data_IF_971527663882
#
_entry.id   IF_971527663882
#
_cell.length_a   1.000
_cell.length_b   1.000
_cell.length_c   1.000
_cell.angle_alpha   90.00
_cell.angle_beta   90.00
_cell.angle_gamma   90.00
#
_symmetry.space_group_name_H-M   'P 1'
#
loop_
_entity.id
_entity.type
_entity.pdbx_description
1 polymer ?
#
# COMPACT_ATOMS: atom_id res chain seq x y z
N UNK A 1 6.15 27.78 6.99
CA UNK A 1 5.66 26.56 6.59
C UNK A 1 6.23 25.50 7.65
N UNK A 2 5.78 24.80 7.84
CA UNK A 2 5.47 23.76 9.14
C UNK A 2 6.70 22.47 8.29
N UNK A 3 7.52 22.19 9.22
CA UNK A 3 8.58 20.92 8.61
C UNK A 3 7.93 19.75 8.27
N UNK A 4 7.01 19.89 9.02
CA UNK A 4 5.88 18.28 8.65
C UNK A 4 5.19 18.20 7.37
N UNK A 5 4.73 19.62 6.61
CA UNK A 5 3.86 19.10 5.19
C UNK A 5 5.48 18.43 4.31
N UNK A 6 6.47 18.69 4.51
CA UNK A 6 7.30 18.10 3.72
C UNK A 6 7.83 16.90 4.35
N UNK A 7 7.37 15.90 5.01
CA UNK A 7 8.03 14.96 5.34
C UNK A 7 6.92 13.78 4.13
N UNK A 8 7.63 12.54 3.86
CA UNK A 8 6.35 11.65 3.23
C UNK A 8 6.66 10.24 4.94
N UNK A 9 5.38 10.24 5.06
CA UNK A 9 5.49 8.73 5.74
C UNK A 9 5.53 7.38 5.14
N UNK A 10 6.13 6.54 5.14
CA UNK A 10 6.11 5.54 4.47
C UNK A 10 5.67 4.37 6.02
N UNK A 11 4.46 4.02 5.73
CA UNK A 11 3.93 2.84 6.46
C UNK A 11 4.04 1.47 5.80
N UNK A 12 4.67 0.40 6.64
CA UNK A 12 5.05 -0.88 6.09
C UNK A 12 4.48 -1.51 6.82
N UNK A 13 2.83 -2.39 6.80
CA UNK A 13 2.45 -3.34 7.62
C UNK A 13 3.80 -4.91 7.20
N UNK A 14 4.22 -5.34 8.73
CA UNK A 14 5.08 -5.85 8.86
C UNK A 14 4.26 -6.86 10.16
N UNK A 15 3.86 -8.85 9.32
CA UNK A 15 3.29 -9.54 9.89
C UNK A 15 4.19 -10.39 10.19
N UNK A 16 5.19 -10.57 9.62
CA UNK A 16 6.31 -11.74 10.30
C UNK A 16 7.72 -10.94 9.52
N UNK A 17 9.02 -10.95 9.97
CA UNK A 17 9.64 -10.43 9.32
C UNK A 17 10.69 -11.71 8.43
N UNK A 18 10.77 -10.76 6.99
CA UNK A 18 11.19 -11.53 6.31
C UNK A 18 12.35 -11.26 5.60
N UNK A 19 13.56 -11.86 5.26
CA UNK A 19 14.94 -11.15 3.91
C UNK A 19 14.64 -9.78 3.18
N UNK A 20 13.21 -10.00 2.58
CA UNK A 20 13.00 -8.96 1.81
C UNK A 20 12.50 -7.51 2.01
N UNK A 21 12.20 -7.70 3.72
CA UNK A 21 11.91 -6.33 4.24
C UNK A 21 13.46 -5.18 4.54
N UNK A 22 14.40 -6.31 4.88
CA UNK A 22 15.85 -5.42 5.20
C UNK A 22 15.95 -4.67 3.39
N UNK A 23 15.84 -5.05 2.56
CA UNK A 23 16.04 -5.33 1.04
C UNK A 23 14.96 -3.91 0.87
N UNK A 24 13.50 -4.08 0.94
CA UNK A 24 12.58 -2.85 1.05
C UNK A 24 12.57 -1.51 1.47
N UNK A 25 13.24 -1.89 2.88
CA UNK A 25 13.58 -1.02 3.81
C UNK A 25 15.33 0.06 2.89
N UNK A 26 15.69 -0.62 2.38
CA UNK A 26 17.30 0.28 1.73
C UNK A 26 16.98 0.70 0.84
N UNK A 27 15.73 0.19 -0.24
CA UNK A 27 15.10 0.80 -1.19
C UNK A 27 14.63 2.43 -1.02
N UNK A 28 13.68 2.66 0.24
CA UNK A 28 13.38 3.55 0.63
C UNK A 28 14.42 4.32 1.11
N UNK A 29 15.12 3.75 1.87
CA UNK A 29 16.04 4.79 2.24
C UNK A 29 16.61 5.67 1.16
N UNK A 30 16.75 5.27 0.06
CA UNK A 30 17.59 6.07 -1.44
C UNK A 30 16.48 7.38 -1.29
N UNK A 31 15.41 7.89 -1.01
CA UNK A 31 15.00 9.14 -0.92
C UNK A 31 15.82 10.53 -0.83
N UNK A 32 15.22 11.28 -1.88
CA UNK A 32 16.09 12.60 -1.24
C UNK A 32 15.46 13.22 -0.95
N UNK A 33 14.59 13.14 -0.40
CA UNK A 33 13.79 14.01 0.22
C UNK A 33 13.63 13.83 1.82
N UNK A 34 13.13 14.54 2.95
CA UNK A 34 12.84 14.46 4.23
C UNK A 34 11.88 13.04 4.07
N UNK A 35 11.75 11.64 4.98
CA UNK A 35 11.05 10.37 5.11
C UNK A 35 11.14 10.43 6.64
N UNK A 36 9.89 9.34 7.08
CA UNK A 36 9.77 9.20 7.61
C UNK A 36 9.21 7.44 7.63
N UNK A 37 9.49 6.38 8.45
CA UNK A 37 9.05 4.69 8.10
C UNK A 37 8.18 4.36 9.31
N UNK A 38 7.08 3.76 9.41
CA UNK A 38 6.71 3.20 10.48
C UNK A 38 6.07 1.56 10.14
N UNK A 39 7.06 0.87 10.60
CA UNK A 39 6.83 -0.34 10.37
C UNK A 39 5.75 -0.92 11.42
N UNK A 40 4.56 -1.28 11.24
CA UNK A 40 3.65 -1.51 11.84
C UNK A 40 3.54 -2.96 12.23
N UNK A 41 4.02 -3.03 13.03
CA UNK A 41 4.69 -4.72 13.16
C UNK A 41 3.28 -5.33 14.06
N UNK A 42 2.77 -6.64 13.97
CA UNK A 42 2.03 -7.40 14.48
C UNK A 42 2.97 -8.04 16.20
N UNK A 43 1.92 -7.84 17.14
CA UNK A 43 2.55 -7.90 18.64
C UNK A 43 3.27 -9.59 18.51
N UNK A 44 2.76 -10.31 17.70
CA UNK A 44 3.29 -11.94 17.62
C UNK A 44 4.84 -11.66 17.24
N UNK A 45 5.03 -10.68 16.78
CA UNK A 45 6.77 -10.50 15.96
C UNK A 45 7.45 -10.36 17.24
N UNK A 46 8.54 -11.53 18.39
CA UNK A 46 8.95 -10.84 19.39
C UNK A 46 10.45 -10.48 19.10
N UNK A 47 10.69 -10.39 17.41
CA UNK A 47 12.42 -10.13 16.85
C UNK A 47 12.33 -8.78 17.33
N UNK A 48 13.63 -8.39 17.79
CA UNK A 48 14.12 -7.34 17.78
C UNK A 48 14.56 -6.83 16.22
N UNK A 49 13.85 -5.48 15.82
CA UNK A 49 14.61 -5.01 14.52
C UNK A 49 15.15 -3.54 14.98
N UNK A 50 16.28 -3.59 14.42
CA UNK A 50 17.38 -2.53 13.93
C UNK A 50 16.92 -1.33 13.31
N UNK A 51 16.29 -0.22 14.28
CA UNK A 51 15.37 0.80 13.62
C UNK A 51 16.77 1.67 13.04
N UNK A 52 16.74 2.61 11.91
CA UNK A 52 17.51 3.98 11.24
C UNK A 52 16.49 4.91 11.87
N UNK A 53 17.46 5.94 12.32
CA UNK A 53 17.10 7.14 12.98
C UNK A 53 15.67 7.93 12.68
N UNK A 54 15.33 7.88 11.51
CA UNK A 54 13.98 7.88 10.63
C UNK A 54 12.65 7.20 10.60
N UNK A 55 12.92 6.26 11.01
CA UNK A 55 12.28 4.69 10.94
C UNK A 55 11.54 4.33 12.89
N UNK A 56 10.45 4.09 12.88
CA UNK A 56 9.94 3.99 13.85
C UNK A 56 8.91 2.76 13.65
N UNK A 57 9.21 1.85 14.99
CA UNK A 57 8.52 0.71 15.14
C UNK A 57 6.86 1.27 16.05
N UNK A 58 6.13 0.77 15.12
CA UNK A 58 4.29 0.67 15.81
C UNK A 58 3.88 -0.85 16.11
N UNK A 59 4.03 -1.18 17.09
CA UNK A 59 3.24 -2.23 17.89
C UNK A 59 1.33 -2.37 17.76
N UNK A 60 1.01 -3.61 17.08
CA UNK A 60 -0.60 -3.56 16.66
C UNK A 60 -1.20 -5.08 16.79
N UNK A 61 -1.77 -5.24 18.03
CA UNK A 61 -2.67 -6.50 17.62
C UNK A 61 -3.90 -7.13 16.98
N UNK A 62 -4.47 -5.75 16.39
CA UNK A 62 -5.20 -5.98 15.17
C UNK A 62 -5.38 -6.95 14.31
N UNK A 63 -6.16 -7.35 13.64
CA UNK A 63 -5.58 -8.76 12.91
C UNK A 63 -6.46 -7.60 11.38
N UNK A 64 -6.31 -7.47 10.58
CA UNK A 64 -6.64 -7.26 9.50
C UNK A 64 -5.93 -5.80 8.86
N UNK A 65 -5.68 -5.61 7.28
CA UNK A 65 -4.83 -4.86 6.89
C UNK A 65 -5.04 -3.50 6.75
N UNK A 66 -6.25 -3.11 7.01
CA UNK A 66 -6.73 -1.38 6.91
C UNK A 66 -6.20 -1.08 8.36
N UNK A 67 -7.11 -2.28 9.58
CA UNK A 67 -6.60 -1.70 10.84
C UNK A 67 -5.15 -1.85 10.98
N UNK A 68 -4.41 -2.33 10.55
CA UNK A 68 -2.94 -1.88 10.14
C UNK A 68 -2.26 -0.33 10.08
N UNK A 69 -2.90 -0.13 8.30
CA UNK A 69 -2.61 0.84 8.08
C UNK A 69 -3.16 2.15 8.78
N UNK A 70 -4.37 2.21 9.07
CA UNK A 70 -4.98 3.07 9.70
C UNK A 70 -4.07 3.49 11.30
N UNK A 71 -3.83 2.46 11.89
CA UNK A 71 -2.23 2.78 13.36
C UNK A 71 -1.36 3.65 12.64
N UNK A 72 -0.98 3.05 11.60
CA UNK A 72 0.32 3.70 10.61
C UNK A 72 -0.21 5.25 10.61
N UNK A 73 -1.10 5.50 10.49
CA UNK A 73 -1.58 6.81 9.57
C UNK A 73 -1.75 7.84 10.57
N UNK A 74 -2.21 6.73 12.13
CA UNK A 74 -2.76 7.94 13.27
C UNK A 74 -1.12 7.94 14.16
N UNK A 75 0.03 7.52 13.85
CA UNK A 75 0.97 7.36 14.47
C UNK A 75 2.64 8.41 13.38
N UNK A 76 1.96 8.34 11.94
CA UNK A 76 2.29 9.49 11.00
C UNK A 76 2.57 10.52 11.36
N UNK A 77 3.76 11.50 10.85
CA UNK A 77 3.80 12.81 11.10
C UNK A 77 3.32 13.73 9.53
N UNK A 78 3.93 13.23 8.41
CA UNK A 78 4.35 13.62 7.55
C UNK A 78 2.99 13.74 6.75
N UNK A 79 3.19 15.22 5.54
CA UNK A 79 2.25 15.64 5.19
C UNK A 79 1.55 15.00 3.77
N UNK A 80 2.44 13.82 3.28
CA UNK A 80 1.98 12.50 2.48
C UNK A 80 2.44 11.43 3.11
N UNK A 81 1.13 10.36 2.90
CA UNK A 81 1.49 9.15 3.13
C UNK A 81 1.49 8.02 2.13
N UNK A 82 2.41 7.38 2.17
CA UNK A 82 2.78 5.97 1.35
C UNK A 82 2.37 4.59 1.78
N UNK A 83 1.60 3.74 1.28
CA UNK A 83 1.37 2.36 1.83
C UNK A 83 2.45 1.17 1.56
N UNK A 84 3.63 0.74 1.85
CA UNK A 84 4.41 -0.23 1.07
C UNK A 84 4.35 -1.19 1.66
N UNK A 85 4.40 -2.90 0.66
CA UNK A 85 4.33 -3.67 1.42
C UNK A 85 5.61 -4.36 1.86
N UNK A 86 5.92 -5.41 2.33
CA UNK A 86 7.28 -5.64 3.28
C UNK A 86 7.56 -6.57 1.75
N UNK A 87 7.50 -6.60 0.77
CA UNK A 87 7.90 -7.48 -0.62
C UNK A 87 7.85 -6.30 -1.40
N UNK A 88 7.63 -5.47 -1.67
CA UNK A 88 7.25 -4.32 -2.90
C UNK A 88 8.80 -3.51 -2.79
N UNK A 89 9.33 -3.46 -3.99
CA UNK A 89 10.66 -2.03 -4.06
C UNK A 89 10.08 -1.03 -5.38
N UNK A 90 10.24 -0.18 -4.00
CA UNK A 90 10.52 1.13 -4.69
C UNK A 90 11.15 1.83 -6.12
N UNK A 91 10.89 2.14 -7.19
CA UNK A 91 11.44 2.58 -8.22
C UNK A 91 12.73 3.77 -7.48
N UNK A 92 13.87 4.32 -7.92
CA UNK A 92 14.61 5.25 -8.20
C UNK A 92 13.86 6.84 -8.12
N UNK A 93 14.15 7.06 -7.40
CA UNK A 93 13.48 8.84 -7.55
C UNK A 93 11.77 8.81 -7.16
N UNK A 94 11.22 8.16 -6.14
CA UNK A 94 9.97 7.76 -6.47
C UNK A 94 8.94 8.95 -5.14
N UNK A 95 10.25 9.41 -4.13
CA UNK A 95 9.59 10.38 -3.29
C UNK A 95 9.75 11.75 -3.97
N UNK A 96 10.41 11.66 -5.34
CA UNK A 96 10.01 13.13 -6.10
C UNK A 96 9.22 12.90 -6.93
N UNK A 97 8.80 11.58 -7.97
CA UNK A 97 7.78 11.73 -8.82
C UNK A 97 5.79 11.51 -7.85
N UNK A 98 6.11 11.00 -6.27
CA UNK A 98 4.89 11.33 -5.85
C UNK A 98 4.86 13.00 -5.44
N UNK A 99 5.89 14.06 -5.09
CA UNK A 99 6.10 15.53 -4.95
C UNK A 99 5.42 16.23 -6.03
N UNK A 100 6.06 15.79 -7.21
CA UNK A 100 5.74 16.18 -8.99
C UNK A 100 4.21 16.16 -8.58
N UNK A 101 3.43 14.96 -9.02
CA UNK A 101 2.55 14.65 -8.71
C UNK A 101 1.14 15.18 -8.19
N UNK A 102 1.52 15.55 -6.35
CA UNK A 102 1.21 16.40 -6.22
C UNK A 102 1.17 18.01 -5.71
N UNK A 103 1.56 18.40 -6.74
CA UNK A 103 1.86 19.98 -7.36
C UNK A 103 0.64 20.22 -7.60
N UNK A 104 -0.02 19.33 -8.51
CA UNK A 104 -1.52 19.64 -8.77
C UNK A 104 -2.28 19.15 -7.38
N UNK A 105 -3.01 20.78 -6.99
CA UNK A 105 -3.96 20.51 -5.85
C UNK A 105 -4.66 19.59 -6.32
N UNK A 106 -5.54 19.36 -7.17
CA UNK A 106 -6.64 18.36 -7.53
C UNK A 106 -6.35 16.89 -7.36
N UNK A 107 -4.82 16.49 -7.28
CA UNK A 107 -4.60 15.24 -7.23
C UNK A 107 -4.59 15.67 -5.40
N UNK A 108 -5.52 14.26 -5.05
CA UNK A 108 -5.64 14.16 -3.84
C UNK A 108 -4.37 12.39 -3.56
N UNK A 109 -4.55 11.85 -4.08
CA UNK A 109 -3.53 10.80 -4.10
C UNK A 109 -2.93 9.66 -5.72
N UNK A 110 -2.47 8.95 -5.38
CA UNK A 110 -2.68 7.69 -6.75
C UNK A 110 -1.91 6.43 -5.95
N UNK A 111 -1.27 5.85 -7.09
CA UNK A 111 -0.06 4.81 -6.82
C UNK A 111 1.07 4.77 -7.78
N UNK A 112 1.71 3.70 -8.26
CA UNK A 112 2.51 3.60 -9.08
C UNK A 112 2.60 2.50 -10.43
N UNK A 113 3.01 2.25 -11.46
CA UNK A 113 2.62 1.79 -12.36
C UNK A 113 3.35 0.14 -11.29
N UNK A 114 2.92 -1.03 -11.93
CA UNK A 114 3.31 -2.76 -11.31
C UNK A 114 3.61 -3.53 -11.65
N UNK A 115 4.88 -4.01 -11.07
CA UNK A 115 5.25 -5.52 -12.07
C UNK A 115 5.60 -6.49 -10.61
N UNK A 116 5.48 -7.89 -11.42
CA UNK A 116 5.91 -8.60 -10.64
C UNK A 116 7.64 -8.43 -10.74
N UNK A 117 7.97 -9.48 -9.81
CA UNK A 117 9.74 -9.87 -9.77
C UNK A 117 9.98 -10.97 -10.78
N UNK A 118 8.87 -11.71 -11.75
CA UNK A 118 8.92 -12.69 -12.42
C UNK A 118 9.01 -12.60 -13.74
N UNK A 119 9.40 -13.87 -14.83
CA UNK A 119 9.30 -13.69 -15.71
C UNK A 119 8.17 -14.43 -16.10
N UNK A 120 7.28 -15.06 -15.49
CA UNK A 120 6.34 -15.60 -15.84
C UNK A 120 5.13 -14.96 -16.90
N UNK A 121 4.79 -15.33 -17.77
CA UNK A 121 4.25 -14.36 -18.72
C UNK A 121 2.84 -14.03 -18.29
N UNK A 122 1.92 -14.81 -17.80
CA UNK A 122 0.55 -14.49 -16.95
C UNK A 122 0.82 -13.43 -15.72
N UNK A 123 1.78 -13.43 -15.28
CA UNK A 123 2.40 -12.31 -14.07
C UNK A 123 2.86 -11.15 -14.22
N UNK A 124 3.01 -11.51 -15.59
CA UNK A 124 3.95 -10.11 -16.65
C UNK A 124 1.86 -9.53 -17.09
N UNK A 125 1.62 -10.26 -17.90
CA UNK A 125 0.22 -9.45 -18.04
C UNK A 125 -1.15 -9.14 -16.83
N UNK A 126 -0.80 -9.70 -15.83
CA UNK A 126 -1.52 -9.11 -14.84
C UNK A 126 -1.18 -7.75 -14.67
N UNK A 127 0.46 -7.35 -14.71
CA UNK A 127 0.87 -6.35 -14.16
C UNK A 127 0.75 -4.85 -15.23
N UNK A 128 0.00 -5.61 -16.51
CA UNK A 128 0.37 -4.60 -17.89
C UNK A 128 -0.79 -3.15 -18.24
N UNK A 129 -1.50 -3.74 -16.98
CA UNK A 129 -3.11 -2.92 -16.82
C UNK A 129 -3.60 -1.72 -15.84
N UNK A 130 -2.33 -1.38 -15.09
CA UNK A 130 -2.50 -0.25 -14.17
C UNK A 130 -3.66 1.12 -14.37
N UNK A 131 -3.19 1.73 -15.70
CA UNK A 131 -4.04 2.89 -16.24
C UNK A 131 -5.36 2.30 -16.83
N UNK A 132 -5.42 1.16 -17.09
CA UNK A 132 -6.56 0.41 -17.62
C UNK A 132 -7.78 0.11 -16.78
N UNK A 133 -7.37 -0.18 -15.74
CA UNK A 133 -7.86 -0.48 -14.62
C UNK A 133 -8.24 0.84 -13.80
N UNK A 134 -7.66 1.94 -13.48
CA UNK A 134 -8.25 3.02 -13.04
C UNK A 134 -9.32 3.59 -13.83
N UNK A 135 -9.25 3.41 -15.15
CA UNK A 135 -10.22 4.02 -16.19
C UNK A 135 -11.48 3.31 -15.97
N UNK A 136 -11.74 1.90 -15.91
CA UNK A 136 -12.83 1.37 -16.18
C UNK A 136 -13.20 1.02 -14.51
N UNK A 137 -12.02 0.70 -13.67
CA UNK A 137 -12.37 0.69 -12.50
C UNK A 137 -12.76 1.39 -11.26
N UNK A 138 -12.02 2.07 -11.64
CA UNK A 138 -11.47 3.68 -11.35
C UNK A 138 -10.68 3.20 -9.39
N UNK A 139 -9.80 2.14 -9.43
CA UNK A 139 -9.28 1.51 -8.44
C UNK A 139 -7.85 1.46 -8.53
N UNK A 140 -7.11 1.96 -7.53
CA UNK A 140 -5.45 1.15 -7.37
C UNK A 140 -5.57 0.26 -6.58
N UNK A 141 -4.73 -0.54 -7.05
CA UNK A 141 -4.61 -1.85 -5.91
C UNK A 141 -3.38 -1.94 -4.83
N UNK A 142 -3.38 -2.14 -3.79
CA UNK A 142 -2.49 -1.62 -2.65
C UNK A 142 -0.93 -2.62 -2.68
N UNK A 143 -0.90 -2.83 -3.99
CA UNK A 143 0.28 -3.60 -4.30
C UNK A 143 1.13 -2.43 -5.72
N UNK A 144 0.55 -1.83 -6.02
CA UNK A 144 0.63 -0.32 -6.48
C UNK A 144 1.35 1.17 -5.53
N UNK A 145 1.37 0.43 -4.37
CA UNK A 145 2.21 1.38 -3.80
C UNK A 145 1.21 2.70 -3.08
N UNK A 146 0.28 2.60 -2.97
CA UNK A 146 -0.32 3.70 -3.00
C UNK A 146 0.00 4.88 -2.04
N UNK A 147 0.12 6.23 -2.64
CA UNK A 147 -0.10 7.31 -1.92
C UNK A 147 -1.32 8.24 -1.78
N UNK A 148 -1.20 9.25 -0.51
CA UNK A 148 -2.42 10.24 -0.25
C UNK A 148 -1.98 11.30 0.32
N UNK A 149 -2.55 12.29 0.28
CA UNK A 149 -2.44 13.13 1.16
C UNK A 149 -2.89 13.38 2.46
N UNK A 150 -1.62 13.54 3.36
CA UNK A 150 -2.38 13.23 4.68
C UNK A 150 -3.33 13.46 5.59
N UNK A 151 -3.69 14.94 5.10
CA UNK A 151 -4.74 15.46 5.93
C UNK A 151 -6.16 14.42 5.03
N UNK A 152 -6.25 14.45 4.01
CA UNK A 152 -7.75 13.96 3.73
C UNK A 152 -7.59 12.43 4.37
N UNK A 153 -6.54 11.30 4.47
CA UNK A 153 -6.56 10.34 5.13
C UNK A 153 -6.88 10.53 6.18
N UNK A 154 -6.14 11.06 6.78
CA UNK A 154 -6.48 11.34 8.79
C UNK A 154 -7.99 11.73 8.85
N UNK A 155 -8.62 12.38 8.15
CA UNK A 155 -10.14 12.95 8.01
C UNK A 155 -11.29 11.52 7.74
N UNK A 156 -10.76 10.39 6.77
CA UNK A 156 -11.54 9.58 6.65
C UNK A 156 -10.67 8.00 7.22
N UNK A 157 -10.10 8.20 8.23
CA UNK A 157 -9.43 7.00 8.70
C UNK A 157 -10.78 5.83 8.94
N UNK A 158 -11.63 5.89 9.62
CA UNK A 158 -12.57 5.05 10.44
C UNK A 158 -13.24 4.43 8.81
N UNK A 159 -13.18 5.14 7.70
CA UNK A 159 -13.50 4.43 6.52
C UNK A 159 -12.56 3.32 5.82
N UNK A 160 -11.54 3.54 6.25
CA UNK A 160 -10.72 1.97 5.48
C UNK A 160 -10.21 1.23 6.90
N UNK A 161 -10.56 1.47 8.13
CA UNK A 161 -10.44 0.70 9.22
C UNK A 161 -11.03 -1.01 8.90
N UNK A 162 -10.89 -1.38 7.72
CA UNK A 162 -11.82 -2.94 6.68
C UNK A 162 -10.62 -3.96 7.36
N UNK A 163 -11.37 -5.01 7.68
CA UNK A 163 -9.73 -6.21 7.73
C UNK A 163 -9.58 -6.89 6.35
N UNK A 164 -9.99 -6.38 5.20
CA UNK A 164 -9.68 -6.00 3.75
C UNK A 164 -10.25 -5.24 2.72
N UNK A 165 -9.88 -5.16 1.86
CA UNK A 165 -10.45 -4.34 0.79
C UNK A 165 -10.25 -2.72 1.08
N UNK A 166 -9.26 -2.70 2.26
CA UNK A 166 -9.19 -1.04 2.29
C UNK A 166 -8.59 0.04 1.37
N UNK A 167 -7.96 -0.68 0.43
CA UNK A 167 -7.51 -0.29 -0.73
C UNK A 167 -8.46 0.07 -1.80
N UNK A 168 -9.55 -0.82 -2.36
CA UNK A 168 -10.70 -0.64 -2.90
C UNK A 168 -11.56 0.51 -2.18
N UNK A 169 -11.63 0.80 -0.93
CA UNK A 169 -12.17 1.88 -0.04
C UNK A 169 -11.56 2.95 -0.24
N UNK A 170 -10.06 3.27 0.07
CA UNK A 170 -9.20 4.16 -0.21
C UNK A 170 -9.63 5.02 -1.60
N UNK A 171 -9.32 3.96 -2.94
CA UNK A 171 -9.03 4.03 -4.33
C UNK A 171 -10.69 5.38 -4.47
N UNK A 172 -11.53 4.44 -4.04
CA UNK A 172 -13.54 5.21 -4.27
C UNK A 172 -13.74 6.27 -3.29
N UNK A 173 -12.96 6.38 -2.17
CA UNK A 173 -12.41 7.55 -1.31
C UNK A 173 -12.06 8.46 -2.12
N UNK A 174 -10.70 8.56 -2.40
CA UNK A 174 -9.84 9.36 -3.54
C UNK A 174 -10.46 9.64 -4.58
N UNK A 175 -10.97 9.11 -5.59
CA UNK A 175 -11.93 9.24 -6.39
C UNK A 175 -12.70 10.27 -6.64
N UNK A 176 -14.28 9.86 -5.39
CA UNK A 176 -14.98 10.38 -5.44
C UNK A 176 -14.39 12.37 -4.74
N UNK A 177 -13.52 12.33 -4.14
CA UNK A 177 -13.10 13.79 -3.83
C UNK A 177 -11.86 14.78 -4.32
N UNK A 178 -11.16 14.02 -5.34
CA UNK A 178 -10.43 14.68 -6.01
C UNK A 178 -10.15 13.44 -6.96
N UNK A 179 -8.56 14.46 -8.23
CA UNK A 179 -8.09 13.45 -8.97
C UNK A 179 -7.19 12.49 -8.68
N UNK A 180 -6.80 11.48 -9.06
CA UNK A 180 -6.39 10.18 -8.49
C UNK A 180 -5.61 9.81 -10.08
N UNK A 181 -4.18 9.78 -9.74
CA UNK A 181 -2.99 9.38 -10.80
C UNK A 181 -2.07 8.10 -10.53
N UNK A 182 -1.89 7.74 -11.76
CA UNK A 182 -0.84 6.34 -12.07
C UNK A 182 0.56 7.16 -12.58
N UNK A 183 1.39 7.38 -11.78
CA UNK A 183 2.88 7.35 -12.01
C UNK A 183 3.53 6.25 -12.79
N UNK A 184 4.12 6.82 -13.48
CA UNK A 184 4.56 6.10 -14.70
C UNK A 184 5.87 5.10 -14.65
N UNK A 185 6.49 5.29 -13.41
CA UNK A 185 7.53 4.95 -12.20
C UNK A 185 7.15 3.18 -11.72
N UNK A 186 7.55 2.55 -12.05
CA UNK A 186 6.98 1.31 -11.81
C UNK A 186 7.30 0.40 -10.36
N UNK A 187 6.77 0.10 -9.56
CA UNK A 187 7.09 -0.35 -8.40
C UNK A 187 7.11 -2.09 -8.60
N UNK A 188 8.18 -2.72 -7.99
CA UNK A 188 8.62 -4.09 -8.18
C UNK A 188 8.15 -5.07 -7.52
N UNK A 189 7.08 -5.81 -6.77
CA UNK A 189 6.67 -6.93 -5.78
C UNK A 189 6.58 -7.83 -6.39
N UNK A 190 7.44 -8.86 -4.94
CA UNK A 190 7.30 -10.28 -5.07
C UNK A 190 6.59 -10.95 -5.48
N UNK A 191 6.37 -11.50 -6.17
CA UNK A 191 5.71 -12.89 -7.21
C UNK A 191 5.70 -14.00 -6.24
N UNK A 192 6.29 -14.11 -5.13
CA UNK A 192 6.42 -15.66 -3.91
C UNK A 192 4.95 -16.11 -3.57
N UNK A 193 4.57 -15.08 -3.28
CA UNK A 193 3.25 -15.47 -2.70
C UNK A 193 2.01 -16.22 -3.72
N UNK A 194 1.60 -15.51 -4.96
CA UNK A 194 1.22 -15.64 -6.18
C UNK A 194 1.73 -17.32 -6.57
N UNK A 195 3.01 -17.74 -6.95
CA UNK A 195 3.36 -18.39 -6.96
C UNK A 195 3.02 -19.46 -6.07
N UNK A 196 2.95 -19.23 -5.24
CA UNK A 196 2.61 -20.20 -3.49
C UNK A 196 1.39 -20.64 -3.71
N UNK A 197 0.61 -20.05 -3.86
CA UNK A 197 -0.41 -20.19 -3.79
C UNK A 197 -1.59 -20.79 -4.94
N UNK A 198 -1.05 -20.83 -6.19
CA UNK A 198 -1.17 -21.26 -8.25
C UNK A 198 -1.69 -19.89 -8.11
N UNK A 199 -0.62 -19.73 -9.39
CA UNK A 199 -1.51 -18.43 -10.28
C UNK A 199 -3.07 -17.78 -10.69
N UNK A 200 -3.37 -18.91 -11.37
CA UNK A 200 -4.87 -19.20 -11.43
C UNK A 200 -5.77 -19.10 -10.07
N UNK A 201 -5.70 -19.99 -9.39
CA UNK A 201 -6.05 -20.35 -7.70
C UNK A 201 -6.44 -18.92 -7.34
N UNK A 202 -5.13 -18.29 -6.78
CA UNK A 202 -5.25 -16.78 -6.54
C UNK A 202 -6.12 -15.47 -6.85
N UNK A 203 -5.47 -15.80 -8.60
CA UNK A 203 -6.17 -14.31 -9.53
C UNK A 203 -7.88 -14.78 -9.04
N UNK A 204 -8.37 -16.30 -9.16
CA UNK A 204 -10.02 -16.41 -8.81
C UNK A 204 -10.19 -15.92 -7.50
N UNK A 205 -9.67 -16.23 -6.32
CA UNK A 205 -9.91 -15.93 -5.42
C UNK A 205 -9.89 -14.33 -4.91
N UNK A 206 -8.89 -13.71 -5.44
CA UNK A 206 -8.98 -11.68 -5.48
C UNK A 206 -10.14 -11.57 -6.40
N UNK A 207 -10.22 -12.10 -7.27
CA UNK A 207 -11.89 -11.82 -8.22
C UNK A 207 -12.60 -12.14 -7.61
N UNK A 208 -13.02 -12.64 -7.10
CA UNK A 208 -14.18 -13.76 -5.95
C UNK A 208 -14.23 -12.64 -5.05
N UNK A 209 -13.18 -11.99 -4.00
CA UNK A 209 -13.30 -11.53 -3.29
C UNK A 209 -13.74 -9.69 -3.33
N UNK A 210 -13.05 -9.46 -4.61
CA UNK A 210 -13.52 -8.16 -4.66
C UNK A 210 -15.01 -7.80 -5.38
N UNK A 211 -15.51 -9.21 -6.36
CA UNK A 211 -17.10 -8.84 -6.66
C UNK A 211 -17.92 -9.46 -5.78
N UNK A 212 -17.46 -9.92 -4.73
CA UNK A 212 -18.77 -10.09 -3.07
C UNK A 212 -18.15 -8.91 -2.52
N UNK A 213 -17.25 -7.97 -2.31
CA UNK A 213 -16.94 -6.97 -1.68
C UNK A 213 -18.19 -5.64 -2.60
N UNK A 214 -17.96 -5.63 -3.59
CA UNK A 214 -18.50 -4.85 -4.94
C UNK A 214 -20.15 -4.98 -4.51
N UNK A 215 -20.78 -6.03 -4.67
CA UNK A 215 -21.74 -6.01 -4.22
C UNK A 215 -22.93 -6.18 -2.82
N UNK A 216 -21.99 -5.58 -2.55
CA UNK A 216 -22.07 -5.15 -0.50
C UNK A 216 -21.53 -6.34 0.49
N UNK A 217 -20.69 -7.54 -0.05
CA UNK A 217 -20.52 -8.21 0.75
C UNK A 217 -20.03 -7.59 2.70
N UNK A 218 -19.62 -8.29 3.42
CA UNK A 218 -19.54 -8.18 4.93
C UNK A 218 -18.08 -8.31 4.30
N UNK A 219 -16.98 -7.08 5.04
CA UNK A 219 -15.38 -7.04 4.80
C UNK A 219 -15.14 -8.58 5.63
N UNK A 220 -15.99 -8.59 7.14
CA UNK A 220 -15.27 -9.79 7.94
C UNK A 220 -15.37 -11.16 7.77
N UNK A 221 -16.38 -11.35 6.38
CA UNK A 221 -17.06 -12.68 6.13
C UNK A 221 -15.57 -13.22 4.50
N UNK A 222 -15.36 -12.13 3.62
CA UNK A 222 -14.41 -11.82 2.67
C UNK A 222 -13.25 -12.14 3.50
N UNK A 223 -12.55 -11.26 4.34
CA UNK A 223 -11.65 -11.70 4.97
C UNK A 223 -11.33 -13.17 5.44
N UNK A 224 -12.46 -13.72 6.12
CA UNK A 224 -12.62 -15.01 6.65
C UNK A 224 -12.32 -16.15 4.99
N UNK A 225 -13.09 -15.94 4.32
CA UNK A 225 -12.58 -16.95 2.90
C UNK A 225 -11.63 -16.49 1.99
N UNK A 226 -10.63 -15.24 2.45
CA UNK A 226 -9.70 -15.00 1.51
C UNK A 226 -8.56 -15.13 2.49
N UNK A 227 -8.22 -15.27 3.92
CA UNK A 227 -7.21 -15.61 4.83
C UNK A 227 -7.55 -17.12 5.30
N UNK A 228 -8.75 -17.44 5.30
CA UNK A 228 -9.00 -19.09 5.81
C UNK A 228 -7.93 -20.18 4.53
N UNK A 229 -6.68 -21.11 5.06
CA UNK A 229 -6.18 -22.07 4.89
C UNK A 229 -6.75 -23.15 4.43
#
# INVERSE_FOLDING_TARGET
>A
MNNQQNIISVIIPVLYLSPELTIVRNHIQRATTPIEILLVVDTSVQETIQLSPNEKRVNISKRGRGMVLAEGIRQSTGGIIIFVHADTLLPYGWDIAIRNALTDKQVIGGGFSHTFDSTNRYLQFLSMRPSRRLHLLREIWGEQAMFVRSQFIKQNISKIELPIMEDVQLSKLMNKNGKVVILKETVITSAATFIARGLLRNTFRIVKARLWYAVGGDPKKIYEYYYKK
#
